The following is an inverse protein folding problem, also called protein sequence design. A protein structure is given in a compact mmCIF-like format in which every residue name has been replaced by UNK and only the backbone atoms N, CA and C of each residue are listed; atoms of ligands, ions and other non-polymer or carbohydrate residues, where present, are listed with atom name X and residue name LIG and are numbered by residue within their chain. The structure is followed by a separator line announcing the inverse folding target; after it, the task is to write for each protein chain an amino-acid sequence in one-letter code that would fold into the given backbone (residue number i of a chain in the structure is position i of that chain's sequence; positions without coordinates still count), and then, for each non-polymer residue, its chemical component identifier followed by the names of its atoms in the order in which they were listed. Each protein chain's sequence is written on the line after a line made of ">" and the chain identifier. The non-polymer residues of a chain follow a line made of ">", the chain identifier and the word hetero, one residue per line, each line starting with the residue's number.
data_IF_043162423265
#
_entry.id   IF_043162423265
#
_cell.length_a   1.000
_cell.length_b   1.000
_cell.length_c   1.000
_cell.angle_alpha   90.00
_cell.angle_beta   90.00
_cell.angle_gamma   90.00
#
_symmetry.space_group_name_H-M   'P 1'
#
loop_
_entity.id
_entity.type
_entity.pdbx_description
1 polymer ?
#
# COMPACT_ATOMS: atom_id res chain seq x y z
N UNK A 1 -29.64 14.67 -41.79
CA UNK A 1 -29.23 14.72 -40.87
C UNK A 1 -27.73 14.94 -41.58
N UNK A 2 -27.15 13.96 -41.01
CA UNK A 2 -25.40 13.84 -41.34
C UNK A 2 -24.89 14.30 -42.19
N UNK A 3 -25.87 14.36 -43.68
CA UNK A 3 -25.04 15.46 -44.76
C UNK A 3 -25.28 16.73 -44.43
N UNK A 4 -25.97 17.63 -43.88
CA UNK A 4 -25.93 18.70 -42.81
C UNK A 4 -24.76 18.87 -42.17
N UNK A 5 -24.61 18.12 -41.10
CA UNK A 5 -23.48 18.18 -40.40
C UNK A 5 -21.99 17.70 -41.11
N UNK A 6 -22.34 16.96 -41.82
CA UNK A 6 -20.58 17.14 -42.63
C UNK A 6 -20.56 18.55 -43.61
N UNK A 7 -21.71 19.21 -44.20
CA UNK A 7 -21.38 20.12 -45.11
C UNK A 7 -20.84 21.12 -44.19
N UNK A 8 -21.34 21.69 -42.77
CA UNK A 8 -21.00 22.14 -41.84
C UNK A 8 -19.57 22.10 -41.71
N UNK A 9 -19.19 20.33 -41.29
CA UNK A 9 -17.70 21.05 -41.30
C UNK A 9 -16.54 21.05 -42.44
N UNK A 10 -17.61 20.59 -43.56
CA UNK A 10 -16.38 21.02 -44.97
C UNK A 10 -16.29 22.47 -45.07
N UNK A 11 -17.47 23.09 -45.01
CA UNK A 11 -17.51 24.55 -45.44
C UNK A 11 -16.93 25.53 -44.46
N UNK A 12 -16.80 24.63 -43.27
CA UNK A 12 -15.83 25.52 -41.89
C UNK A 12 -14.65 25.14 -41.74
N UNK A 13 -13.76 24.28 -42.39
CA UNK A 13 -12.71 23.44 -42.19
C UNK A 13 -12.05 24.09 -41.34
N UNK A 14 -11.36 25.18 -41.14
CA UNK A 14 -10.37 25.77 -40.53
C UNK A 14 -10.75 26.37 -39.21
N UNK A 15 -11.93 26.57 -39.23
CA UNK A 15 -12.56 26.70 -37.92
C UNK A 15 -12.86 25.25 -36.80
N UNK A 16 -13.71 24.24 -37.54
CA UNK A 16 -13.38 22.69 -36.90
C UNK A 16 -12.78 22.32 -36.62
N UNK A 17 -11.44 22.57 -37.49
CA UNK A 17 -9.82 21.59 -36.70
C UNK A 17 -9.05 22.58 -35.77
N UNK A 18 -9.31 24.32 -35.97
CA UNK A 18 -9.05 24.57 -34.54
C UNK A 18 -9.67 24.60 -33.35
N UNK A 19 -11.06 24.77 -33.05
CA UNK A 19 -11.98 24.37 -32.24
C UNK A 19 -11.46 22.95 -31.30
N UNK A 20 -11.72 21.68 -32.47
CA UNK A 20 -11.28 20.67 -32.47
C UNK A 20 -9.73 20.30 -31.28
N UNK A 21 -9.16 21.04 -32.18
CA UNK A 21 -7.36 21.15 -31.56
C UNK A 21 -7.55 21.75 -30.15
N UNK A 22 -8.53 23.02 -30.02
CA UNK A 22 -8.46 23.49 -28.69
C UNK A 22 -8.89 22.42 -27.68
N UNK A 23 -10.47 22.39 -28.24
CA UNK A 23 -11.01 21.25 -26.80
C UNK A 23 -9.67 20.04 -26.67
N UNK A 24 -8.85 19.87 -27.43
CA UNK A 24 -8.58 18.37 -27.45
C UNK A 24 -7.19 18.93 -26.63
N UNK A 25 -6.74 20.40 -26.81
CA UNK A 25 -5.37 20.61 -26.02
C UNK A 25 -5.88 20.89 -24.41
N UNK A 26 -7.46 21.50 -23.88
CA UNK A 26 -8.09 21.72 -22.90
C UNK A 26 -8.24 20.07 -21.96
N UNK A 27 -8.68 18.82 -23.09
CA UNK A 27 -8.73 17.88 -22.30
C UNK A 27 -7.24 17.40 -21.75
N UNK A 28 -6.31 17.26 -22.79
CA UNK A 28 -4.95 17.26 -22.38
C UNK A 28 -4.21 17.78 -21.03
N UNK A 29 -4.78 19.26 -21.07
CA UNK A 29 -4.74 19.67 -19.69
C UNK A 29 -5.16 19.32 -18.55
N UNK A 30 -6.59 18.56 -18.04
CA UNK A 30 -7.20 18.21 -17.53
C UNK A 30 -6.81 16.68 -17.12
N UNK A 31 -5.82 15.91 -17.87
CA UNK A 31 -5.36 14.71 -17.60
C UNK A 31 -4.29 14.57 -16.61
N UNK A 32 -3.41 15.36 -16.16
CA UNK A 32 -2.93 15.73 -14.53
C UNK A 32 -3.52 15.51 -13.51
N UNK A 33 -4.85 16.20 -13.83
CA UNK A 33 -6.12 15.79 -12.55
C UNK A 33 -6.44 14.66 -12.11
N UNK A 34 -6.27 13.68 -12.71
CA UNK A 34 -6.44 12.34 -13.06
C UNK A 34 -6.24 11.48 -11.76
N UNK A 35 -7.20 11.97 -10.46
CA UNK A 35 -6.72 11.19 -9.79
C UNK A 35 -7.04 9.54 -9.43
N UNK A 36 -5.83 8.65 -8.95
CA UNK A 36 -6.26 7.00 -8.71
C UNK A 36 -6.88 6.96 -7.38
N UNK A 37 -8.12 6.33 -7.46
CA UNK A 37 -9.40 5.95 -6.20
C UNK A 37 -8.08 5.00 -5.51
N UNK A 38 -8.08 5.01 -4.45
CA UNK A 38 -7.10 4.73 -3.63
C UNK A 38 -7.79 3.31 -2.59
N UNK A 39 -9.47 3.70 -2.91
CA UNK A 39 -9.97 3.01 -2.14
C UNK A 39 -10.75 1.62 -3.00
N UNK A 40 -10.46 0.58 -2.37
CA UNK A 40 -10.53 -0.92 -2.88
C UNK A 40 -12.64 -0.95 -3.06
N UNK A 41 -13.31 -0.13 -2.49
CA UNK A 41 -14.45 -0.80 -1.99
C UNK A 41 -15.49 0.04 -2.97
N UNK A 42 -17.14 -0.72 -3.16
CA UNK A 42 -18.17 -0.43 -3.95
C UNK A 42 -17.92 -1.12 -5.18
N UNK A 43 -17.44 -2.58 -5.08
CA UNK A 43 -17.63 -3.44 -5.95
C UNK A 43 -19.02 -3.27 -5.92
N UNK A 44 -20.02 -3.43 -5.48
CA UNK A 44 -21.48 -4.06 -4.79
C UNK A 44 -22.26 -2.46 -5.11
N UNK A 45 -23.61 -2.41 -5.21
CA UNK A 45 -23.94 -1.01 -5.02
C UNK A 45 -24.28 -0.50 -3.89
N UNK A 46 -24.49 0.50 -3.62
CA UNK A 46 -24.76 1.11 -2.32
C UNK A 46 -25.59 0.56 -1.61
N UNK A 47 -26.77 0.02 -2.60
CA UNK A 47 -28.15 -0.45 -2.27
C UNK A 47 -28.23 -1.97 -2.10
N UNK A 48 -26.86 -2.35 -2.01
CA UNK A 48 -26.65 -3.82 -1.50
C UNK A 48 -26.70 -4.50 0.05
N UNK A 49 -27.63 -5.27 0.22
CA UNK A 49 -27.69 -5.41 1.56
C UNK A 49 -26.64 -5.58 2.23
N UNK A 50 -25.81 -6.67 1.54
CA UNK A 50 -23.88 -7.07 2.34
C UNK A 50 -23.28 -5.73 2.48
N UNK A 51 -23.43 -4.71 1.16
CA UNK A 51 -22.63 -3.49 1.84
C UNK A 51 -23.26 -2.23 3.19
N UNK A 52 -24.70 -2.31 2.72
CA UNK A 52 -25.32 -1.72 3.83
C UNK A 52 -24.89 -2.44 5.65
N UNK A 53 -24.82 -4.08 5.36
CA UNK A 53 -24.44 -4.65 6.81
C UNK A 53 -22.58 -4.30 6.91
N UNK A 54 -21.50 -4.19 6.11
CA UNK A 54 -20.58 -4.05 5.75
C UNK A 54 -20.15 -2.11 6.81
N UNK A 55 -20.99 -1.49 6.22
CA UNK A 55 -21.15 -0.03 6.50
C UNK A 55 -21.33 -0.15 7.51
N UNK A 56 -22.19 -0.31 8.60
CA UNK A 56 -22.65 -0.48 9.80
C UNK A 56 -22.02 -1.27 10.88
N UNK A 57 -20.86 -2.33 10.36
CA UNK A 57 -19.89 -2.98 10.89
C UNK A 57 -18.82 -2.10 11.06
N UNK A 58 -18.67 -1.27 10.17
CA UNK A 58 -17.22 -0.64 10.18
C UNK A 58 -17.38 0.94 11.04
N UNK A 59 -18.69 1.52 10.86
CA UNK A 59 -19.37 2.61 12.02
C UNK A 59 -19.07 1.75 13.27
N UNK A 60 -19.19 0.76 13.54
CA UNK A 60 -19.37 0.26 15.30
C UNK A 60 -18.04 -0.27 16.06
N UNK A 61 -17.47 -0.55 14.94
CA UNK A 61 -15.80 -1.42 15.29
C UNK A 61 -14.83 -1.08 14.53
N UNK A 62 -14.80 0.12 13.62
CA UNK A 62 -13.93 0.95 12.77
C UNK A 62 -13.20 0.44 11.28
N UNK A 63 -12.77 0.84 11.00
CA UNK A 63 -12.08 -0.05 9.53
C UNK A 63 -11.01 -1.08 9.75
N UNK A 64 -11.17 -2.20 8.66
CA UNK A 64 -10.27 -3.33 8.78
C UNK A 64 -9.10 -3.12 7.96
N UNK A 65 -7.99 -3.93 7.72
CA UNK A 65 -7.12 -3.80 6.76
C UNK A 65 -6.03 -2.69 6.36
N UNK A 66 -5.97 -2.24 7.57
CA UNK A 66 -4.74 -1.48 7.65
C UNK A 66 -3.40 -1.80 8.28
N UNK A 67 -3.98 -3.05 8.47
CA UNK A 67 -2.38 -3.95 8.87
C UNK A 67 -1.78 -4.47 8.01
N UNK A 68 0.19 -3.78 7.67
CA UNK A 68 0.91 -4.93 7.16
C UNK A 68 1.54 -6.00 7.94
N UNK A 69 2.02 -6.55 7.61
CA UNK A 69 2.53 -7.90 8.63
C UNK A 69 3.97 -7.80 7.90
N UNK A 70 4.97 -8.41 9.01
CA UNK A 70 6.52 -8.76 8.60
C UNK A 70 6.36 -10.07 9.00
N UNK A 71 6.83 -10.93 8.35
CA UNK A 71 7.25 -12.49 8.60
C UNK A 71 8.59 -12.99 8.99
N UNK A 72 9.15 -13.64 9.86
CA UNK A 72 10.46 -13.82 9.78
C UNK A 72 9.89 -15.79 10.25
N UNK A 73 11.31 -16.79 9.90
CA UNK A 73 11.21 -17.47 10.02
C UNK A 73 12.77 -18.64 10.30
N UNK A 74 12.77 -17.84 11.67
CA UNK A 74 14.94 -18.12 12.19
C UNK A 74 15.12 -18.12 13.10
N UNK A 75 15.87 -19.45 13.87
CA UNK A 75 16.08 -19.93 15.51
C UNK A 75 16.55 -18.89 15.79
N UNK A 76 17.48 -17.65 14.92
CA UNK A 76 18.24 -16.70 15.39
C UNK A 76 17.85 -15.63 16.39
N UNK A 77 16.21 -15.49 16.37
CA UNK A 77 15.23 -14.76 16.91
C UNK A 77 15.13 -15.21 17.81
N UNK A 78 15.82 -16.55 18.69
CA UNK A 78 15.75 -17.60 20.11
C UNK A 78 17.19 -16.50 20.67
N UNK A 79 17.98 -15.51 19.99
CA UNK A 79 19.43 -15.57 20.49
C UNK A 79 18.63 -13.84 20.94
N UNK A 80 19.74 -13.39 21.97
CA UNK A 80 20.19 -11.73 22.45
C UNK A 80 20.04 -11.33 21.58
N UNK A 81 21.03 -11.54 20.96
CA UNK A 81 21.63 -10.43 19.26
C UNK A 81 20.21 -10.42 18.38
N UNK A 82 19.25 -11.90 18.41
CA UNK A 82 18.74 -11.46 17.00
C UNK A 82 17.42 -10.85 17.51
N UNK A 83 16.65 -11.64 18.93
CA UNK A 83 15.85 -11.11 19.54
C UNK A 83 15.97 -9.05 19.43
N UNK A 84 16.63 -8.69 20.55
CA UNK A 84 16.83 -7.58 20.02
C UNK A 84 17.30 -6.34 18.93
N UNK A 85 17.89 -7.25 17.92
CA UNK A 85 17.44 -6.61 16.27
C UNK A 85 16.42 -6.47 15.93
N UNK A 86 15.45 -7.78 16.04
CA UNK A 86 13.92 -7.47 15.58
C UNK A 86 13.53 -6.47 16.23
N UNK A 87 13.11 -6.35 17.97
CA UNK A 87 13.11 -5.41 18.49
C UNK A 87 13.04 -3.81 17.85
N UNK A 88 14.72 -3.98 17.63
CA UNK A 88 15.06 -2.46 16.88
C UNK A 88 14.34 -2.42 15.42
N UNK A 89 13.95 -3.24 14.53
CA UNK A 89 13.25 -3.60 13.39
C UNK A 89 12.02 -2.74 13.78
N UNK A 90 11.28 -3.19 14.80
CA UNK A 90 10.05 -2.95 15.05
C UNK A 90 9.80 -1.49 15.70
N UNK A 91 11.04 -0.84 16.49
CA UNK A 91 11.23 0.70 16.76
C UNK A 91 11.08 1.36 15.97
N UNK A 92 11.96 1.23 14.78
CA UNK A 92 12.73 2.13 13.98
C UNK A 92 11.48 2.34 12.64
N UNK A 93 10.48 0.74 12.58
CA UNK A 93 9.19 0.94 11.56
C UNK A 93 8.49 1.91 12.20
N UNK A 94 7.95 1.96 13.56
CA UNK A 94 7.62 2.82 14.60
C UNK A 94 7.80 3.94 14.73
N UNK A 95 9.09 4.48 14.36
CA UNK A 95 9.58 5.73 14.39
C UNK A 95 9.47 6.37 12.87
N UNK A 96 8.81 5.70 12.07
CA UNK A 96 8.82 6.44 10.45
C UNK A 96 7.97 7.57 10.37
N UNK A 97 8.05 8.23 9.81
CA UNK A 97 7.45 9.64 9.21
C UNK A 97 7.05 9.95 7.78
N UNK A 98 5.93 10.30 7.42
CA UNK A 98 6.05 10.79 6.16
C UNK A 98 5.55 12.25 6.21
N UNK A 99 6.00 12.92 5.44
CA UNK A 99 5.73 14.24 5.00
C UNK A 99 3.88 14.42 4.63
N UNK A 100 3.23 15.15 5.10
CA UNK A 100 2.26 15.71 5.04
C UNK A 100 1.85 17.41 5.13
N UNK A 101 1.66 18.00 4.10
CA UNK A 101 2.08 19.70 3.83
C UNK A 101 2.97 20.61 4.65
N UNK A 102 4.24 19.52 4.08
CA UNK A 102 5.64 20.33 4.47
C UNK A 102 5.74 20.02 6.18
N UNK A 103 5.52 19.34 6.58
CA UNK A 103 5.37 18.69 8.19
C UNK A 103 5.67 16.92 8.46
N UNK A 104 6.70 16.92 8.75
CA UNK A 104 6.36 15.05 9.21
C UNK A 104 5.00 14.64 10.23
N UNK A 105 4.24 13.64 9.85
CA UNK A 105 3.27 13.46 10.55
C UNK A 105 3.52 12.10 10.84
N UNK A 106 2.49 10.85 11.91
CA UNK A 106 2.69 9.72 12.15
C UNK A 106 1.60 9.02 11.23
N UNK A 107 1.86 8.08 10.90
CA UNK A 107 0.96 7.35 10.10
C UNK A 107 0.64 6.20 10.24
N UNK A 108 2.32 5.30 11.88
CA UNK A 108 1.71 4.54 11.89
C UNK A 108 1.52 4.69 13.68
N UNK A 109 0.14 3.90 14.28
CA UNK A 109 -0.85 3.87 15.15
C UNK A 109 0.21 3.10 16.27
N UNK A 110 0.10 1.80 15.79
CA UNK A 110 1.40 1.14 16.17
C UNK A 110 2.02 -0.16 15.64
N UNK A 111 3.24 -0.80 16.27
CA UNK A 111 3.93 -2.13 15.73
C UNK A 111 3.72 -3.18 16.59
N UNK A 112 3.20 -3.88 16.52
CA UNK A 112 3.21 -5.21 17.78
C UNK A 112 3.96 -6.17 17.36
N UNK A 113 4.98 -6.75 17.61
CA UNK A 113 5.61 -7.80 17.74
C UNK A 113 5.80 -9.00 19.12
N UNK A 114 7.00 -9.62 19.05
CA UNK A 114 6.73 -10.78 19.52
C UNK A 114 7.95 -10.41 21.19
N UNK A 115 8.56 -9.11 20.96
CA UNK A 115 9.37 -8.33 22.00
C UNK A 115 8.24 -7.63 22.59
N UNK A 116 6.99 -7.41 22.42
CA UNK A 116 5.84 -6.39 22.66
C UNK A 116 4.81 -7.15 23.24
N UNK A 117 5.05 -8.47 23.55
CA UNK A 117 3.93 -9.35 23.73
C UNK A 117 3.86 -9.02 25.26
N UNK A 118 2.77 -9.39 25.97
CA UNK A 118 2.36 -8.97 27.79
C UNK A 118 1.62 -9.97 28.18
N UNK A 119 1.42 -10.80 29.34
CA UNK A 119 1.17 -11.62 30.19
C UNK A 119 0.17 -10.94 30.75
N UNK A 120 -1.23 -11.56 31.08
CA UNK A 120 -2.49 -11.04 32.26
C UNK A 120 -2.83 -11.89 33.13
N UNK A 121 -1.62 -11.21 34.17
CA UNK A 121 -1.42 -11.40 35.64
C UNK A 121 -2.78 -10.97 36.12
N UNK A 122 -3.58 -11.75 37.22
CA UNK A 122 -4.48 -11.18 38.10
C UNK A 122 -4.04 -10.38 39.24
N UNK A 123 -4.45 -8.95 39.62
CA UNK A 123 -4.22 -8.05 40.59
C UNK A 123 -4.69 -8.87 41.76
N UNK A 124 -4.77 -9.88 42.80
CA UNK A 124 -5.32 -10.22 43.43
C UNK A 124 -6.46 -9.36 44.92
N UNK A 125 -5.42 -8.31 44.90
CA UNK A 125 -5.66 -7.55 46.16
C UNK A 125 -6.90 -6.22 45.30
N UNK A 126 -6.39 -5.80 44.19
CA UNK A 126 -7.50 -4.60 43.22
C UNK A 126 -8.63 -5.01 42.62
N UNK A 127 -8.66 -7.17 42.50
CA UNK A 127 -9.12 -7.69 41.57
C UNK A 127 -9.72 -6.90 40.28
N UNK A 128 -7.99 -6.77 39.88
CA UNK A 128 -8.26 -6.29 38.67
C UNK A 128 -7.01 -6.65 37.68
N UNK A 129 -7.33 -7.74 36.18
CA UNK A 129 -5.97 -7.59 35.25
C UNK A 129 -5.21 -6.65 35.05
N UNK A 130 -3.90 -7.47 35.07
CA UNK A 130 -2.74 -6.00 34.72
C UNK A 130 -2.19 -6.89 33.76
N UNK A 131 -1.19 -6.00 32.54
CA UNK A 131 -0.92 -6.94 31.49
C UNK A 131 0.72 -6.54 31.96
N UNK A 132 1.21 -7.29 32.18
CA UNK A 132 2.67 -7.15 32.44
C UNK A 132 3.80 -7.89 31.36
N UNK A 133 4.57 -6.99 30.78
CA UNK A 133 5.25 -7.06 29.63
C UNK A 133 6.30 -8.01 29.71
N UNK A 134 6.36 -9.47 28.58
CA UNK A 134 7.30 -10.38 28.71
C UNK A 134 8.28 -9.88 28.43
N UNK A 135 9.10 -9.08 28.17
CA UNK A 135 10.29 -8.65 27.55
C UNK A 135 10.45 -6.65 28.05
N UNK A 136 10.12 -6.47 29.39
CA UNK A 136 10.47 -5.45 29.98
C UNK A 136 11.81 -4.71 29.43
N UNK A 137 12.76 -5.50 29.89
CA UNK A 137 14.06 -4.92 28.90
C UNK A 137 14.36 -4.42 28.18
N UNK A 138 13.45 -4.70 26.84
CA UNK A 138 13.57 -4.53 25.77
C UNK A 138 12.27 -2.82 25.47
N UNK A 139 11.33 -3.24 26.35
CA UNK A 139 10.07 -1.68 25.78
C UNK A 139 10.65 -0.99 27.15
N UNK A 140 11.03 -1.22 28.12
CA UNK A 140 10.76 0.02 28.95
C UNK A 140 12.39 0.74 28.64
N UNK A 141 13.11 0.09 28.28
CA UNK A 141 14.53 0.63 27.79
C UNK A 141 15.06 1.02 29.18
N UNK A 142 15.79 -0.10 29.69
CA UNK A 142 16.96 0.21 30.72
C UNK A 142 18.24 1.20 30.50
N UNK A 143 18.48 2.49 30.61
CA UNK A 143 19.94 2.86 30.33
C UNK A 143 20.81 2.20 30.72
N UNK A 144 22.22 1.56 30.14
CA UNK A 144 22.84 0.94 30.07
C UNK A 144 22.77 -0.85 30.82
N UNK A 145 21.57 -1.06 30.15
CA UNK A 145 21.39 -2.48 30.71
C UNK A 145 22.54 -3.50 29.87
N UNK A 146 22.80 -4.33 30.54
CA UNK A 146 24.13 -5.27 29.80
C UNK A 146 23.03 -5.90 28.31
N UNK A 147 23.59 -6.45 27.51
CA UNK A 147 22.81 -6.98 26.04
C UNK A 147 22.32 -8.29 26.78
N UNK A 148 21.07 -8.55 26.43
CA UNK A 148 20.48 -9.56 26.40
C UNK A 148 20.90 -10.49 26.08
N UNK A 149 20.76 -11.71 27.15
CA UNK A 149 21.51 -12.66 27.10
C UNK A 149 20.52 -14.16 26.16
N UNK A 150 20.79 -15.07 25.54
CA UNK A 150 20.52 -15.92 24.70
C UNK A 150 18.94 -16.53 25.42
N UNK A 151 19.90 -17.04 27.05
CA UNK A 151 18.79 -17.69 28.10
C UNK A 151 17.42 -16.85 27.96
N UNK A 152 17.95 -15.77 27.82
CA UNK A 152 16.11 -14.70 28.47
C UNK A 152 15.55 -14.61 26.90
N UNK A 153 16.04 -14.51 25.97
CA UNK A 153 15.93 -14.45 24.69
C UNK A 153 15.16 -15.66 24.49
N UNK A 154 15.43 -16.82 24.61
CA UNK A 154 14.72 -18.04 24.84
C UNK A 154 13.68 -17.93 25.68
N UNK A 155 13.73 -17.63 26.77
CA UNK A 155 12.90 -17.63 27.60
C UNK A 155 11.38 -16.57 27.61
N UNK A 156 11.88 -15.42 27.08
CA UNK A 156 10.98 -14.79 26.32
C UNK A 156 9.67 -15.69 25.16
N UNK A 157 10.58 -16.32 24.12
CA UNK A 157 9.88 -16.74 22.86
C UNK A 157 9.37 -18.01 23.63
N UNK A 158 9.52 -18.77 24.26
CA UNK A 158 9.16 -19.65 25.14
C UNK A 158 7.47 -19.65 25.79
N UNK A 159 7.51 -18.52 26.52
CA UNK A 159 6.83 -17.64 27.67
C UNK A 159 5.52 -17.07 26.33
N UNK A 160 5.68 -16.53 25.41
CA UNK A 160 5.07 -16.01 24.38
C UNK A 160 4.10 -17.14 23.71
N UNK A 161 5.37 -18.25 23.37
CA UNK A 161 4.55 -19.51 22.61
C UNK A 161 3.63 -19.91 23.73
N UNK A 162 4.03 -20.15 25.06
CA UNK A 162 2.72 -20.75 25.95
C UNK A 162 1.60 -20.65 25.76
N UNK A 163 1.54 -19.11 25.28
CA UNK A 163 0.20 -18.46 25.68
C UNK A 163 -0.50 -18.60 24.28
N UNK A 164 -1.85 -18.90 24.44
CA UNK A 164 -2.38 -20.16 23.13
C UNK A 164 -3.33 -18.27 22.48
N UNK A 165 -3.02 -17.26 23.17
CA UNK A 165 -4.09 -15.95 22.30
C UNK A 165 -3.32 -15.98 21.16
N UNK A 166 -2.05 -16.05 21.31
CA UNK A 166 -0.99 -15.36 20.51
C UNK A 166 -0.69 -15.97 18.92
N UNK A 167 -1.25 -17.26 19.50
CA UNK A 167 -1.11 -18.44 18.32
C UNK A 167 -1.60 -18.23 16.71
N UNK A 168 -0.80 -18.28 16.11
CA UNK A 168 -1.44 -17.62 14.52
C UNK A 168 -1.38 -15.68 14.54
N UNK A 169 -0.82 -15.39 15.34
CA UNK A 169 -1.25 -13.74 15.32
C UNK A 169 0.42 -13.87 15.70
N UNK A 170 1.04 -13.73 17.08
CA UNK A 170 2.86 -13.75 17.25
C UNK A 170 3.55 -14.72 16.82
N UNK A 171 2.82 -15.75 16.53
CA UNK A 171 3.75 -16.76 16.43
C UNK A 171 2.99 -18.02 15.53
N UNK A 172 3.82 -19.01 14.94
CA UNK A 172 2.83 -19.97 14.38
C UNK A 172 3.32 -21.55 15.20
N UNK A 173 2.55 -22.20 15.81
CA UNK A 173 2.49 -23.53 16.21
C UNK A 173 3.62 -24.21 15.59
N UNK A 174 3.25 -24.59 14.75
CA UNK A 174 4.34 -25.54 13.29
C UNK A 174 5.65 -25.24 13.53
N UNK A 175 5.96 -24.50 13.57
CA UNK A 175 7.67 -23.87 13.48
C UNK A 175 7.82 -22.94 13.85
N UNK A 176 8.97 -22.22 13.50
CA UNK A 176 10.16 -21.01 14.40
C UNK A 176 9.07 -19.63 13.78
N UNK A 177 8.58 -19.70 12.89
CA UNK A 177 8.00 -18.69 12.36
C UNK A 177 6.97 -17.71 13.46
N UNK A 178 7.29 -16.48 13.28
CA UNK A 178 7.10 -15.04 14.13
C UNK A 178 6.52 -14.14 13.22
N UNK A 179 5.28 -13.38 13.52
CA UNK A 179 5.13 -12.15 13.22
C UNK A 179 5.33 -10.72 13.58
N UNK A 180 5.72 -10.16 12.88
CA UNK A 180 5.17 -8.61 13.09
C UNK A 180 4.15 -7.80 12.52
N UNK A 181 3.38 -7.27 13.16
CA UNK A 181 1.87 -5.83 12.81
C UNK A 181 2.43 -4.85 12.91
N UNK A 182 2.26 -4.66 11.75
CA UNK A 182 2.63 -3.05 12.00
C UNK A 182 0.78 -2.42 11.56
N UNK A 183 0.47 -1.13 12.33
CA UNK A 183 -0.85 -0.91 12.25
C UNK A 183 -0.83 0.29 11.68
N UNK A 184 -1.52 1.11 10.49
CA UNK A 184 -1.42 2.19 9.72
C UNK A 184 -2.81 2.91 10.27
N UNK A 185 -2.74 4.46 10.95
CA UNK A 185 -3.96 5.27 10.60
C UNK A 185 -5.26 5.00 9.63
N UNK A 186 -5.92 4.91 9.42
CA UNK A 186 -6.90 3.96 8.35
C UNK A 186 -7.47 5.74 7.28
N UNK A 187 -7.36 6.76 7.42
CA UNK A 187 -7.60 7.88 6.65
C UNK A 187 -6.13 8.37 6.58
N UNK A 188 -5.43 8.79 6.79
CA UNK A 188 -4.23 8.88 6.17
C UNK A 188 -3.31 7.90 4.92
N UNK A 189 -3.85 6.43 5.68
CA UNK A 189 -3.31 5.30 4.51
C UNK A 189 -3.81 4.93 2.91
N UNK A 190 -5.85 5.60 3.06
CA UNK A 190 -6.22 5.43 2.25
C UNK A 190 -6.47 7.14 1.56
N UNK A 191 -5.66 7.66 1.68
CA UNK A 191 -5.39 9.38 0.69
C UNK A 191 -4.04 9.27 0.17
N UNK A 192 -3.89 10.37 -0.51
CA UNK A 192 -3.05 11.05 -1.10
C UNK A 192 -1.27 11.20 -0.19
N UNK A 193 -1.71 11.51 1.47
CA UNK A 193 -1.14 11.76 2.71
C UNK A 193 -0.41 10.34 2.95
N UNK A 194 -0.40 9.50 2.48
CA UNK A 194 0.40 7.90 2.62
C UNK A 194 1.30 8.05 2.08
N UNK A 195 2.05 9.11 1.59
CA UNK A 195 3.56 9.26 0.86
C UNK A 195 4.15 7.79 0.65
N UNK A 196 5.22 7.77 0.52
CA UNK A 196 5.88 6.65 0.82
C UNK A 196 6.07 5.39 1.71
N UNK A 197 5.08 5.61 2.75
CA UNK A 197 5.62 5.11 4.21
C UNK A 197 5.58 3.21 3.64
N UNK A 198 4.96 2.42 3.11
CA UNK A 198 5.12 1.35 2.60
C UNK A 198 6.49 0.94 1.91
N UNK A 199 6.66 1.86 0.96
CA UNK A 199 8.16 1.45 -0.04
C UNK A 199 9.04 1.93 1.38
N UNK A 200 8.84 2.71 2.57
CA UNK A 200 10.27 3.22 3.74
C UNK A 200 10.06 1.91 4.44
N UNK A 201 8.82 0.98 4.79
CA UNK A 201 9.08 -0.16 5.64
C UNK A 201 9.54 -1.11 4.82
N UNK A 202 9.49 -1.61 3.37
CA UNK A 202 10.26 -2.51 2.81
C UNK A 202 11.50 -1.91 2.23
N UNK A 203 12.06 -0.65 2.47
CA UNK A 203 13.84 -0.79 1.95
C UNK A 203 14.01 -0.81 3.70
N UNK A 204 13.61 -0.65 5.24
CA UNK A 204 14.03 -0.94 6.19
C UNK A 204 13.92 -2.27 6.72
N UNK A 205 12.64 -3.14 5.84
CA UNK A 205 12.67 -4.51 5.98
C UNK A 205 14.34 -5.00 5.13
N UNK A 206 14.23 -4.65 3.99
CA UNK A 206 15.41 -5.40 3.18
C UNK A 206 16.86 -5.25 3.59
N UNK A 207 17.22 -3.65 4.42
CA UNK A 207 18.72 -3.98 4.86
C UNK A 207 18.56 -3.98 6.09
N UNK A 208 17.50 -4.49 6.80
CA UNK A 208 17.67 -5.47 7.97
C UNK A 208 17.97 -7.01 7.96
N UNK A 209 17.09 -7.40 6.91
CA UNK A 209 17.43 -8.71 6.32
C UNK A 209 18.65 -8.71 6.01
N UNK A 210 19.53 -7.83 5.18
CA UNK A 210 20.80 -8.19 4.53
C UNK A 210 21.73 -8.25 5.65
N UNK A 211 21.10 -7.23 6.95
CA UNK A 211 22.33 -6.79 7.99
C UNK A 211 22.38 -8.13 8.95
N UNK A 212 21.40 -8.92 9.32
CA UNK A 212 21.56 -9.62 9.92
C UNK A 212 21.47 -11.40 9.08
N UNK A 213 21.16 -11.45 8.22
CA UNK A 213 21.36 -12.26 7.61
C UNK A 213 19.29 -13.11 7.63
N UNK A 214 19.04 -12.63 8.24
CA UNK A 214 17.26 -13.27 8.20
C UNK A 214 16.51 -13.25 7.32
N UNK A 215 15.94 -13.69 6.52
CA UNK A 215 15.03 -13.32 5.36
C UNK A 215 13.57 -12.96 5.93
N UNK A 216 13.02 -11.73 5.37
CA UNK A 216 12.24 -10.88 6.04
C UNK A 216 11.19 -11.32 4.99
N UNK A 217 9.95 -11.77 5.12
CA UNK A 217 9.03 -11.42 4.04
C UNK A 217 7.54 -10.86 4.93
N UNK A 218 7.11 -9.81 3.49
CA UNK A 218 6.30 -8.92 4.03
C UNK A 218 5.09 -8.93 3.38
N UNK A 219 3.63 -8.81 3.94
CA UNK A 219 2.61 -9.16 3.25
C UNK A 219 1.66 -8.48 4.04
N UNK A 220 -0.30 -8.48 4.15
CA UNK A 220 -1.25 -7.44 4.42
C UNK A 220 -1.76 -6.80 3.40
N UNK A 221 -2.89 -6.31 3.45
CA UNK A 221 -3.73 -5.27 2.50
C UNK A 221 -2.72 -4.34 2.19
N UNK A 222 -2.54 -3.04 2.81
CA UNK A 222 -1.32 -2.60 2.44
C UNK A 222 -0.70 -2.49 1.96
N UNK A 223 0.18 -3.21 2.27
CA UNK A 223 1.36 -3.98 1.25
C UNK A 223 1.22 -4.33 -0.45
N UNK A 224 0.04 -5.42 -0.26
CA UNK A 224 -0.24 -6.03 -1.50
C UNK A 224 -0.82 -4.81 -2.29
N UNK A 225 -1.65 -3.87 -1.65
CA UNK A 225 -2.49 -2.73 -2.68
C UNK A 225 -1.39 -1.63 -3.15
N UNK A 226 -0.32 -1.33 -2.47
CA UNK A 226 0.69 -0.49 -2.95
C UNK A 226 1.85 -0.93 -4.10
N UNK A 227 1.83 -2.30 -3.89
CA UNK A 227 2.84 -3.00 -4.50
C UNK A 227 1.64 -3.16 -5.95
N UNK A 228 0.81 -3.97 -5.72
CA UNK A 228 -0.12 -3.59 -6.81
C UNK A 228 -0.29 -2.36 -7.57
N UNK A 229 -0.70 -1.67 -6.87
CA UNK A 229 -0.97 -0.14 -7.49
C UNK A 229 0.37 0.57 -7.97
N UNK A 230 1.97 0.50 -7.41
CA UNK A 230 2.37 0.80 -8.33
C UNK A 230 3.02 0.46 -9.22
N UNK A 231 3.39 -1.14 -9.52
CA UNK A 231 3.60 -2.22 -10.26
C UNK A 231 2.85 -1.68 -11.82
N UNK A 232 1.09 -1.36 -11.23
CA UNK A 232 0.49 -1.21 -12.35
C UNK A 232 0.53 0.14 -12.98
N UNK A 233 1.09 1.25 -12.21
CA UNK A 233 1.43 2.75 -12.65
C UNK A 233 2.64 2.40 -13.76
N UNK A 234 3.97 2.13 -13.15
CA UNK A 234 5.01 1.84 -13.97
C UNK A 234 4.69 1.18 -15.08
N UNK A 235 4.34 0.44 -15.23
CA UNK A 235 3.79 -0.43 -16.45
C UNK A 235 2.75 -0.23 -17.59
N UNK A 236 2.03 1.29 -17.00
CA UNK A 236 0.59 1.44 -18.12
C UNK A 236 1.21 2.60 -18.99
N UNK A 237 2.66 3.20 -18.80
CA UNK A 237 3.59 3.98 -19.53
C UNK A 237 3.91 3.44 -20.95
N UNK A 238 4.43 1.83 -20.29
CA UNK A 238 5.21 0.70 -21.29
C UNK A 238 3.90 0.47 -22.29
N UNK A 239 2.21 0.48 -21.83
CA UNK A 239 1.66 -0.63 -22.46
C UNK A 239 0.97 0.21 -23.49
N UNK A 240 0.94 1.66 -23.06
CA UNK A 240 0.09 2.62 -24.09
C UNK A 240 1.06 2.70 -25.20
N UNK A 241 2.67 3.00 -24.76
CA UNK A 241 3.43 3.32 -25.83
C UNK A 241 3.54 1.89 -27.17
N UNK A 242 3.46 0.66 -26.24
CA UNK A 242 3.51 -0.82 -26.64
C UNK A 242 2.31 -0.48 -27.91
N UNK A 243 0.64 -0.53 -27.01
CA UNK A 243 -0.29 -0.36 -28.20
C UNK A 243 -0.48 0.17 -28.88
N UNK A 244 0.04 1.46 -28.94
CA UNK A 244 0.37 2.58 -29.89
C UNK A 244 1.26 2.11 -31.34
N UNK A 245 2.20 1.57 -30.72
CA UNK A 245 3.28 1.37 -31.49
C UNK A 245 2.57 0.01 -32.50
N UNK A 246 1.72 -1.09 -31.77
CA UNK A 246 1.08 -2.23 -32.36
C UNK A 246 0.34 -1.85 -33.49
N UNK A 247 -0.45 -0.61 -33.12
CA UNK A 247 -1.92 -0.24 -33.93
C UNK A 247 -0.80 0.86 -34.88
N UNK A 248 0.13 0.87 -34.80
CA UNK A 248 0.55 2.07 -36.35
C UNK A 248 1.28 0.70 -37.20
N UNK A 249 1.78 -0.24 -36.55
CA UNK A 249 2.23 -0.96 -37.16
C UNK A 249 1.28 -2.21 -37.70
N UNK A 250 0.27 -2.35 -37.63
CA UNK A 250 -1.19 -2.75 -38.48
C UNK A 250 -1.54 -1.17 -39.06
N UNK A 251 -1.90 -0.52 -38.95
CA UNK A 251 -2.35 0.61 -40.11
C UNK A 251 -1.29 0.74 -41.08
N UNK A 252 0.15 0.35 -40.88
CA UNK A 252 1.07 0.29 -41.60
C UNK A 252 0.78 -0.17 -42.66
N UNK A 253 0.78 -1.88 -42.51
CA UNK A 253 0.21 -3.13 -43.17
C UNK A 253 -0.60 -2.74 -44.08
N UNK A 254 -1.86 -2.17 -43.34
CA UNK A 254 -3.23 -2.03 -44.34
C UNK A 254 -2.85 -0.85 -45.56
N UNK A 255 -2.43 0.16 -45.00
CA UNK A 255 -2.49 0.89 -46.17
C UNK A 255 -0.58 1.49 -46.58
N UNK A 256 -0.36 0.87 -46.25
CA UNK A 256 1.43 0.98 -46.57
C UNK A 256 2.02 2.62 -46.84
N UNK A 257 1.05 3.49 -46.28
CA UNK A 257 1.27 4.92 -46.51
C UNK A 257 1.39 5.28 -45.24
N UNK A 258 2.82 6.31 -45.38
CA UNK A 258 2.66 6.90 -44.07
C UNK A 258 2.21 8.06 -43.46
N UNK A 259 1.88 8.94 -44.20
CA UNK A 259 0.94 9.90 -44.50
C UNK A 259 -0.64 9.53 -43.86
N UNK A 260 -1.16 9.02 -44.25
CA UNK A 260 -2.31 7.63 -43.98
C UNK A 260 -2.38 7.67 -42.75
N UNK A 261 -1.25 6.10 -42.30
CA UNK A 261 -1.38 5.92 -41.31
C UNK A 261 -1.16 7.18 -40.08
N UNK A 262 -0.69 8.57 -40.06
CA UNK A 262 -0.09 9.54 -39.30
C UNK A 262 -1.90 10.36 -39.29
N UNK A 263 -2.37 10.75 -40.47
CA UNK A 263 -4.21 10.91 -40.13
C UNK A 263 -4.46 9.97 -39.58
N UNK A 264 -4.80 8.50 -38.95
CA UNK A 264 -5.08 7.52 -38.58
C UNK A 264 -4.86 7.62 -37.10
N UNK A 265 -3.55 7.78 -36.71
CA UNK A 265 -3.13 7.94 -35.73
C UNK A 265 -3.29 9.14 -34.65
N UNK A 266 -3.50 9.85 -35.49
CA UNK A 266 -3.58 11.28 -34.88
C UNK A 266 -5.31 11.96 -34.13
N UNK A 267 -5.98 10.99 -35.29
CA UNK A 267 -7.07 10.46 -34.93
C UNK A 267 -7.59 9.77 -33.41
N UNK A 268 -6.67 8.61 -33.34
CA UNK A 268 -6.68 8.02 -32.00
C UNK A 268 -6.18 8.46 -30.87
N UNK A 269 -5.63 9.32 -31.03
CA UNK A 269 -4.68 10.05 -29.95
C UNK A 269 -5.69 11.41 -29.49
N UNK A 270 -6.32 11.84 -29.93
CA UNK A 270 -7.79 12.58 -29.97
C UNK A 270 -8.77 11.87 -28.77
N UNK A 271 -8.74 10.52 -29.51
CA UNK A 271 -9.71 9.74 -28.36
C UNK A 271 -9.48 9.58 -27.43
N UNK A 272 -8.28 9.09 -27.77
CA UNK A 272 -7.50 8.90 -26.18
C UNK A 272 -7.44 10.20 -25.06
N UNK A 273 -7.17 10.87 -26.03
CA UNK A 273 -7.13 12.35 -24.96
C UNK A 273 -8.16 12.90 -24.52
N UNK A 274 -9.79 12.50 -25.29
CA UNK A 274 -10.58 12.86 -24.65
C UNK A 274 -11.34 12.20 -23.75
N UNK A 275 -11.42 10.84 -24.23
CA UNK A 275 -11.57 9.72 -22.98
C UNK A 275 -10.43 9.97 -21.68
N UNK A 276 -9.85 10.23 -21.57
CA UNK A 276 -8.64 10.41 -20.11
C UNK A 276 -9.15 11.53 -19.97
N UNK A 277 -9.03 12.89 -20.17
CA UNK A 277 -9.73 14.00 -20.17
C UNK A 277 -11.60 13.94 -19.43
N UNK A 278 -12.48 13.37 -20.13
CA UNK A 278 -13.19 13.29 -19.29
C UNK A 278 -13.56 12.49 -18.41
N UNK A 279 -12.47 11.66 -17.62
CA UNK A 279 -12.41 10.76 -16.55
C UNK A 279 -12.02 11.66 -15.45
N UNK A 280 -11.24 12.73 -16.05
CA UNK A 280 -10.42 13.40 -15.15
C UNK A 280 -11.02 14.49 -14.67
N UNK A 281 -12.31 14.88 -15.58
CA UNK A 281 -13.43 16.06 -15.65
C UNK A 281 -14.37 15.59 -14.75
N UNK A 282 -15.00 14.40 -14.59
CA UNK A 282 -15.99 13.40 -13.97
C UNK A 282 -15.81 12.62 -12.86
#
# INVERSE_FOLDING_TARGET
>A
MWSRLASILIRHRLPTVLTLAALTVFMGLQIPNLKMQYKYGGILPDDDPAELAHARFLESFGAEGNVLVIGVEDEQLRTGVGLTAWHELAEEIRALRVTVDGAPAVIIDSVFALTHAFEVSKHLVEKRFELVPLAPELVEGMPNAPPLSDERASEIVDKVRSLPFYAGLLYNPDNEATLMMVVFNHDMLNSAQRGTIVEDIIEVSDRWSERHGIDTHLSGLPFIRISMTNKVKGEIGYFIGAAILVTALLLMLFFRNLAVVGVCLAVVAVGVTWSLGSIALF
#
